data_IF_307928321951
#
_entry.id   IF_307928321951
#
_cell.length_a   1.000
_cell.length_b   1.000
_cell.length_c   1.000
_cell.angle_alpha   90.00
_cell.angle_beta   90.00
_cell.angle_gamma   90.00
#
_symmetry.space_group_name_H-M   'P 1'
#
loop_
_entity.id
_entity.type
_entity.pdbx_description
1 polymer ?
#
# COMPACT_ATOMS: atom_id res chain seq x y z
N UNK A 1 10.84 -2.76 11.33
CA UNK A 1 10.39 -3.17 10.10
C UNK A 1 8.83 -2.77 10.44
N UNK A 2 8.61 -2.27 9.27
CA UNK A 2 7.23 -1.34 9.16
C UNK A 2 6.12 -1.96 8.21
N UNK A 3 5.03 -2.50 8.83
CA UNK A 3 3.81 -3.17 8.04
C UNK A 3 2.69 -2.35 8.23
N UNK A 4 2.17 -2.05 7.01
CA UNK A 4 1.25 -1.19 6.77
C UNK A 4 0.15 -1.80 5.93
N UNK A 5 -1.06 -1.60 6.33
CA UNK A 5 -2.41 -2.05 5.41
C UNK A 5 -2.93 -1.45 4.39
N UNK A 6 -3.14 -2.40 3.43
CA UNK A 6 -3.86 -2.14 1.66
C UNK A 6 -5.59 -2.53 2.30
N UNK A 7 -6.55 -1.55 2.09
CA UNK A 7 -7.88 -2.02 2.03
C UNK A 7 -7.87 -3.01 0.97
N UNK A 8 -8.57 -3.90 0.97
CA UNK A 8 -8.90 -4.11 -0.19
C UNK A 8 -10.55 -4.54 -0.29
N UNK A 9 -11.75 -4.72 -1.12
CA UNK A 9 -12.82 -5.03 -0.80
C UNK A 9 -13.10 -6.17 0.05
N UNK A 10 -12.13 -6.72 0.31
CA UNK A 10 -12.82 -8.11 1.34
C UNK A 10 -11.77 -8.18 2.57
N UNK A 11 -11.18 -7.15 3.07
CA UNK A 11 -10.33 -6.93 3.80
C UNK A 11 -9.14 -5.90 4.35
N UNK A 12 -9.13 -6.17 5.57
CA UNK A 12 -7.25 -5.39 6.09
C UNK A 12 -6.52 -6.10 5.41
N UNK A 13 -5.40 -6.28 4.45
CA UNK A 13 -4.42 -6.70 4.38
C UNK A 13 -3.32 -6.45 4.28
N UNK A 14 -2.05 -6.31 4.94
CA UNK A 14 -0.33 -6.19 5.16
C UNK A 14 -0.11 -5.65 3.71
N UNK A 15 0.72 -4.95 3.38
CA UNK A 15 1.41 -4.69 2.65
C UNK A 15 2.95 -4.09 2.87
N UNK A 16 4.08 -4.41 2.15
CA UNK A 16 4.98 -4.17 2.29
C UNK A 16 5.94 -3.10 1.39
N UNK A 17 5.96 -1.56 1.20
CA UNK A 17 6.26 -1.11 0.54
C UNK A 17 7.87 -1.00 0.05
N UNK A 18 8.17 -0.93 -1.16
CA UNK A 18 9.70 -1.63 -2.02
C UNK A 18 10.15 -0.40 -1.79
N UNK A 19 9.40 0.71 -2.52
CA UNK A 19 10.18 1.76 -2.79
C UNK A 19 9.15 2.94 -3.41
N UNK A 20 9.13 3.76 -2.77
CA UNK A 20 7.96 5.01 -2.89
C UNK A 20 8.45 6.48 -3.67
N UNK A 21 8.12 6.98 -4.25
CA UNK A 21 7.79 8.85 -5.18
C UNK A 21 6.90 9.19 -4.51
N UNK A 22 7.07 10.58 -5.16
CA UNK A 22 5.92 11.60 -5.06
C UNK A 22 4.26 11.22 -5.53
N UNK A 23 4.22 10.84 -6.75
CA UNK A 23 3.57 9.97 -7.52
C UNK A 23 2.92 8.61 -7.12
N UNK A 24 3.61 7.63 -6.81
CA UNK A 24 3.34 6.10 -6.57
C UNK A 24 4.28 5.37 -5.72
N UNK A 25 3.87 4.38 -5.54
CA UNK A 25 4.98 3.40 -4.77
C UNK A 25 4.98 1.89 -5.49
N UNK A 26 6.13 1.03 -5.18
CA UNK A 26 6.14 0.08 -5.25
C UNK A 26 5.78 -1.15 -4.22
N UNK A 27 4.60 -2.01 -4.00
CA UNK A 27 4.46 -2.73 -3.04
C UNK A 27 4.70 -4.06 -3.26
N UNK A 28 4.80 -4.62 -2.07
CA UNK A 28 5.02 -6.43 -2.24
C UNK A 28 3.89 -6.83 -1.43
N UNK A 29 2.49 -6.99 -1.53
CA UNK A 29 1.46 -7.75 -1.04
C UNK A 29 1.06 -9.56 -1.68
N UNK A 30 1.53 -10.03 -0.89
CA UNK A 30 1.19 -11.42 -0.79
C UNK A 30 -0.20 -11.54 -0.12
N UNK A 31 -1.19 -13.10 -0.27
CA UNK A 31 -2.17 -13.52 0.49
C UNK A 31 -3.20 -12.92 -0.01
N UNK A 32 -3.49 -12.60 -1.09
CA UNK A 32 -4.41 -12.52 -2.30
C UNK A 32 -4.23 -12.43 -3.39
N UNK A 33 -5.50 -13.05 -4.08
CA UNK A 33 -5.51 -13.14 -5.29
C UNK A 33 -4.89 -11.90 -6.06
N UNK A 34 -4.32 -11.97 -7.46
CA UNK A 34 -3.53 -11.26 -8.21
C UNK A 34 -4.27 -10.51 -8.78
N UNK A 35 -4.24 -9.42 -8.44
CA UNK A 35 -5.01 -7.92 -8.56
C UNK A 35 -4.42 -7.51 -10.33
N UNK A 36 -5.54 -7.15 -10.89
CA UNK A 36 -5.70 -6.70 -12.74
C UNK A 36 -4.84 -5.26 -11.96
N UNK A 37 -3.65 -4.88 -13.54
CA UNK A 37 -3.82 -3.79 -14.08
C UNK A 37 -4.87 -3.00 -14.09
N UNK A 38 -4.86 -1.71 -13.80
CA UNK A 38 -6.45 -0.62 -13.56
C UNK A 38 -6.97 -1.05 -12.61
N UNK A 39 -7.03 -1.89 -11.44
CA UNK A 39 -7.39 -1.82 -10.44
C UNK A 39 -7.17 -0.66 -9.59
N UNK A 40 -8.32 -0.08 -8.67
CA UNK A 40 -8.46 0.74 -7.88
C UNK A 40 -8.28 0.51 -6.47
N UNK A 41 -7.88 0.96 -5.64
CA UNK A 41 -7.56 0.22 -4.39
C UNK A 41 -7.15 1.91 -3.08
N UNK A 42 -7.45 0.94 -2.41
CA UNK A 42 -7.59 2.27 -1.28
C UNK A 42 -6.75 1.90 -0.17
N UNK A 43 -5.25 3.05 -0.34
CA UNK A 43 -4.16 2.44 0.92
C UNK A 43 -4.87 2.93 2.30
N UNK A 44 -4.44 2.16 3.35
CA UNK A 44 -4.68 2.85 4.94
C UNK A 44 -3.26 2.94 5.41
N UNK A 45 -2.40 3.81 5.02
CA UNK A 45 -1.17 4.69 5.70
C UNK A 45 -1.17 5.23 6.87
N UNK A 46 -0.60 4.25 7.97
CA UNK A 46 0.25 4.84 8.99
C UNK A 46 1.19 5.59 8.60
N UNK A 47 1.94 7.04 9.26
CA UNK A 47 2.90 7.85 9.15
C UNK A 47 4.60 6.65 9.71
N UNK A 48 5.33 6.61 9.25
CA UNK A 48 6.57 6.00 10.06
C UNK A 48 6.65 6.68 11.39
N UNK A 49 6.80 6.20 12.77
CA UNK A 49 6.76 6.85 13.93
C UNK A 49 8.17 7.37 14.38
N UNK A 50 8.59 8.29 14.79
CA UNK A 50 9.76 9.04 15.44
C UNK A 50 9.09 8.56 16.81
N UNK A 51 9.95 7.69 17.58
CA UNK A 51 9.33 7.30 19.00
C UNK A 51 8.45 8.23 19.97
N UNK A 52 8.70 9.58 19.89
CA UNK A 52 8.75 10.41 20.89
C UNK A 52 7.83 11.74 20.46
N UNK A 53 6.75 11.80 19.85
CA UNK A 53 5.93 12.99 19.76
C UNK A 53 4.76 13.19 20.92
N UNK A 54 3.94 12.16 21.01
CA UNK A 54 2.85 11.90 21.80
C UNK A 54 1.61 12.19 21.01
N UNK A 55 1.74 12.94 19.50
CA UNK A 55 0.48 12.71 19.21
C UNK A 55 -0.14 11.25 17.89
N UNK A 56 -1.63 11.32 18.43
CA UNK A 56 -1.96 11.09 17.66
C UNK A 56 -2.23 11.05 16.45
N UNK A 57 -1.78 9.91 15.37
CA UNK A 57 -1.50 10.16 13.95
C UNK A 57 -2.81 9.21 13.72
N UNK A 58 -3.85 9.99 12.78
CA UNK A 58 -4.59 8.98 11.99
C UNK A 58 -4.29 8.18 10.55
N UNK A 59 -4.53 7.28 10.77
CA UNK A 59 -4.31 6.49 8.56
C UNK A 59 -5.05 7.21 7.95
N UNK A 60 -3.88 7.65 6.97
CA UNK A 60 -4.61 7.99 5.75
C UNK A 60 -5.18 7.40 4.55
N UNK A 61 -5.82 7.44 4.37
CA UNK A 61 -6.61 6.75 2.98
C UNK A 61 -6.36 7.28 2.20
N UNK A 62 -5.19 6.41 1.32
CA UNK A 62 -4.51 7.21 0.04
C UNK A 62 -5.50 6.28 -1.48
N UNK A 63 -6.23 6.67 -2.37
CA UNK A 63 -6.52 6.45 -3.21
C UNK A 63 -5.40 5.67 -4.53
N UNK A 64 -5.38 4.76 -4.75
CA UNK A 64 -4.28 4.87 -5.95
C UNK A 64 -4.81 3.75 -6.37
N UNK A 65 -4.42 3.32 -7.82
CA UNK A 65 -4.39 2.58 -9.24
C UNK A 65 -3.48 1.65 -9.35
N UNK A 66 -3.46 0.45 -9.56
CA UNK A 66 -2.33 -0.92 -10.01
C UNK A 66 -1.96 -0.01 -11.76
N UNK A 67 -0.47 0.08 -12.09
CA UNK A 67 -0.37 0.46 -13.35
C UNK A 67 1.06 -0.48 -13.78
N UNK A 68 1.16 -1.24 -12.74
CA UNK A 68 2.02 -2.12 -12.89
C UNK A 68 2.16 -3.73 -12.57
N UNK A 69 2.42 -4.78 -12.16
CA UNK A 69 2.61 -5.73 -11.75
C UNK A 69 3.46 -7.28 -12.06
N UNK A 70 3.84 -7.77 -10.71
CA UNK A 70 4.75 -8.80 -10.95
C UNK A 70 4.05 -10.06 -10.14
N UNK A 71 3.34 -10.77 -10.90
CA UNK A 71 2.91 -12.01 -9.67
C UNK A 71 4.01 -12.93 -9.44
N UNK A 72 4.66 -13.53 -10.05
CA UNK A 72 5.23 -14.02 -9.31
C UNK A 72 6.05 -14.10 -8.20
N UNK A 73 6.62 -12.56 -8.31
CA UNK A 73 7.57 -11.66 -7.10
C UNK A 73 6.26 -11.43 -6.17
N UNK A 74 4.89 -11.24 -6.32
CA UNK A 74 3.73 -10.21 -5.73
C UNK A 74 4.16 -9.04 -5.75
N UNK A 75 5.15 -8.22 -6.62
CA UNK A 75 4.62 -7.20 -6.51
C UNK A 75 4.69 -5.89 -7.40
N UNK A 76 3.50 -4.83 -7.05
CA UNK A 76 2.40 -4.33 -7.84
C UNK A 76 3.69 -2.81 -7.74
N UNK A 77 3.19 -2.20 -8.89
CA UNK A 77 3.34 -0.52 -8.76
C UNK A 77 2.07 -0.21 -9.26
N UNK A 78 1.79 1.35 -8.00
CA UNK A 78 0.53 1.89 -7.87
C UNK A 78 1.29 3.87 -8.27
N UNK A 79 0.29 4.14 -8.67
CA UNK A 79 -0.32 5.31 -8.85
C UNK A 79 -1.16 6.08 -7.54
N UNK A 80 -0.44 7.24 -7.20
CA UNK A 80 -1.51 7.58 -6.40
C UNK A 80 -2.77 8.71 -7.28
N UNK A 81 -3.78 8.65 -6.71
CA UNK A 81 -5.14 9.22 -7.82
C UNK A 81 -5.05 10.87 -6.77
#
# INVERSE_FOLDING_TARGET
MIHKGIMISDGVQLARILDAGSTGMRLFLAGVPPLPVGAELNLECTPARKKSDGKKWYPVNIPCKIVWRDVKNYSYGIVFS
#
